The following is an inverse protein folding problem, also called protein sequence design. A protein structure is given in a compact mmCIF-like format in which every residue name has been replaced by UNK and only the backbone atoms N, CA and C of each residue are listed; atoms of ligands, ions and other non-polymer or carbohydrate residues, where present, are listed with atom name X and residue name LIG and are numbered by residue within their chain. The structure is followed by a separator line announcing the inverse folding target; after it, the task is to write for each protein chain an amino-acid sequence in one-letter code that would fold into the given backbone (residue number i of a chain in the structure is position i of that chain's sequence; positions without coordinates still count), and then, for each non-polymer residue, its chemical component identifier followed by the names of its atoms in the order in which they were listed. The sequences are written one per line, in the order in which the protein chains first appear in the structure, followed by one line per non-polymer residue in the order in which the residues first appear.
data_IF_932259457390
#
_entry.id   IF_932259457390
#
_cell.length_a   1.000
_cell.length_b   1.000
_cell.length_c   1.000
_cell.angle_alpha   90.00
_cell.angle_beta   90.00
_cell.angle_gamma   90.00
#
_symmetry.space_group_name_H-M   'P 1'
#
loop_
_entity.id
_entity.type
_entity.pdbx_description
1 polymer ?
#
# COMPACT_ATOMS: atom_id res chain seq x y z
N UNK A 1 15.17 -26.19 -6.64
CA UNK A 1 14.17 -25.30 -8.19
C UNK A 1 13.95 -23.75 -7.90
N UNK A 2 13.65 -23.28 -7.08
CA UNK A 2 13.60 -21.81 -6.50
C UNK A 2 14.95 -21.13 -7.09
N UNK A 3 15.98 -21.50 -6.43
CA UNK A 3 17.32 -20.74 -6.76
C UNK A 3 17.81 -20.42 -8.38
N UNK A 4 17.35 -21.72 -9.21
CA UNK A 4 17.11 -21.56 -10.50
C UNK A 4 16.78 -20.78 -11.02
N UNK A 5 15.20 -20.57 -10.74
CA UNK A 5 14.23 -19.76 -11.44
C UNK A 5 14.28 -18.20 -10.71
N UNK A 6 15.33 -18.10 -9.77
CA UNK A 6 15.28 -16.60 -9.67
C UNK A 6 17.02 -15.98 -10.35
N UNK A 7 17.76 -17.20 -11.01
CA UNK A 7 18.96 -16.51 -11.32
C UNK A 7 19.35 -15.53 -12.44
N UNK A 8 18.22 -15.73 -13.63
CA UNK A 8 18.27 -14.66 -14.24
C UNK A 8 17.54 -13.87 -13.99
N UNK A 9 17.05 -13.25 -12.82
CA UNK A 9 16.98 -11.92 -12.50
C UNK A 9 18.45 -11.32 -11.74
N UNK A 10 18.66 -12.70 -10.91
CA UNK A 10 20.21 -11.93 -11.09
C UNK A 10 21.13 -11.53 -11.34
N UNK A 11 21.29 -12.36 -12.59
CA UNK A 11 21.64 -12.14 -13.99
C UNK A 11 21.62 -10.62 -14.29
N UNK A 12 20.03 -10.83 -14.70
CA UNK A 12 19.20 -9.23 -15.33
C UNK A 12 20.18 -7.91 -14.57
N UNK A 13 19.99 -8.11 -13.60
CA UNK A 13 20.29 -7.07 -12.42
C UNK A 13 21.41 -6.69 -12.82
N UNK A 14 22.69 -7.42 -12.33
CA UNK A 14 24.16 -6.89 -13.04
C UNK A 14 23.88 -6.09 -14.45
N UNK A 15 23.12 -5.73 -15.29
CA UNK A 15 22.62 -4.97 -16.62
C UNK A 15 22.47 -3.75 -15.87
N UNK A 16 21.86 -3.28 -14.88
CA UNK A 16 20.91 -2.01 -14.72
C UNK A 16 22.06 -1.44 -14.04
N UNK A 17 21.42 -0.17 -14.09
CA UNK A 17 22.25 1.01 -13.32
C UNK A 17 22.33 1.43 -11.84
N UNK A 18 23.77 1.50 -11.40
CA UNK A 18 23.11 1.54 -9.75
C UNK A 18 22.35 2.52 -9.37
N UNK A 19 22.24 3.56 -10.11
CA UNK A 19 20.98 4.61 -9.61
C UNK A 19 19.89 3.92 -9.94
N UNK A 20 19.11 2.75 -10.46
CA UNK A 20 18.21 2.17 -9.99
C UNK A 20 18.17 1.17 -9.14
N UNK A 21 19.51 0.15 -8.53
CA UNK A 21 19.48 -0.38 -7.79
C UNK A 21 19.73 0.32 -6.22
N UNK A 22 19.63 1.63 -6.29
CA UNK A 22 19.88 2.36 -4.71
C UNK A 22 18.45 2.04 -3.78
N UNK A 23 18.67 1.98 -3.03
CA UNK A 23 17.33 2.00 -1.80
C UNK A 23 16.79 3.01 -2.04
N UNK A 24 15.14 2.90 -2.06
CA UNK A 24 14.31 4.16 -2.48
C UNK A 24 14.46 4.75 -3.92
N UNK A 25 15.05 3.63 -4.58
CA UNK A 25 15.18 3.83 -6.31
C UNK A 25 13.65 3.74 -7.22
N UNK A 26 13.68 3.02 -8.11
CA UNK A 26 12.85 2.86 -9.32
C UNK A 26 12.32 0.94 -8.85
N UNK A 27 13.85 0.45 -8.30
CA UNK A 27 13.68 -0.97 -8.31
C UNK A 27 12.37 -1.49 -7.07
N UNK A 28 12.34 -0.04 -6.02
CA UNK A 28 11.42 -0.83 -5.14
C UNK A 28 9.92 -0.24 -5.59
N UNK A 29 9.72 0.16 -6.62
CA UNK A 29 8.61 0.15 -7.38
C UNK A 29 8.19 -1.10 -7.79
N UNK A 30 9.17 -1.88 -8.60
CA UNK A 30 8.79 -3.15 -8.81
C UNK A 30 8.46 -4.16 -7.79
N UNK A 31 9.44 -3.89 -6.53
CA UNK A 31 9.17 -4.56 -5.47
C UNK A 31 7.76 -4.71 -4.73
N UNK A 32 7.12 -3.15 -4.27
CA UNK A 32 5.73 -3.01 -3.90
C UNK A 32 4.71 -3.78 -4.91
N UNK A 33 4.56 -3.61 -6.06
CA UNK A 33 4.20 -4.28 -7.09
C UNK A 33 3.99 -6.06 -7.03
N UNK A 34 5.18 -6.15 -6.79
CA UNK A 34 5.30 -8.20 -7.08
C UNK A 34 5.15 -8.44 -5.08
N UNK A 35 5.25 -7.69 -3.91
CA UNK A 35 4.87 -7.46 -2.76
C UNK A 35 3.24 -7.73 -3.23
N UNK A 36 2.26 -6.71 -3.43
CA UNK A 36 0.66 -6.81 -3.35
C UNK A 36 0.14 -8.13 -3.61
N UNK A 37 1.08 -8.76 -5.06
CA UNK A 37 0.63 -9.62 -5.62
C UNK A 37 0.68 -11.25 -5.13
N UNK A 38 2.39 -11.12 -4.52
CA UNK A 38 2.57 -12.01 -3.36
C UNK A 38 1.34 -12.00 -2.39
N UNK A 39 1.25 -11.16 -1.71
CA UNK A 39 0.18 -10.77 -0.59
C UNK A 39 -1.44 -11.92 -0.70
N UNK A 40 -1.82 -11.31 -2.03
CA UNK A 40 -3.11 -11.94 -2.50
C UNK A 40 -3.20 -13.27 -2.90
N UNK A 41 -2.02 -13.96 -3.32
CA UNK A 41 -1.85 -15.60 -3.78
C UNK A 41 -1.24 -16.29 -2.56
N UNK A 42 -0.63 -15.40 -0.80
CA UNK A 42 -0.82 -16.07 0.22
C UNK A 42 -2.43 -16.24 0.92
N UNK A 43 -2.86 -14.98 0.58
CA UNK A 43 -4.53 -15.03 1.01
C UNK A 43 -5.46 -16.04 0.31
N UNK A 44 -4.98 -16.11 -1.01
CA UNK A 44 -5.78 -17.40 -1.46
C UNK A 44 -5.52 -18.46 -1.10
N UNK A 45 -3.94 -18.78 -0.88
CA UNK A 45 -3.79 -20.13 -0.45
C UNK A 45 -4.24 -20.66 0.96
N UNK A 46 -4.24 -19.62 1.62
CA UNK A 46 -4.78 -19.86 3.29
C UNK A 46 -6.11 -19.82 3.23
N UNK A 47 -7.23 -19.16 2.62
CA UNK A 47 -8.36 -19.47 2.84
C UNK A 47 -8.38 -20.68 2.30
N UNK A 48 -8.26 -21.12 1.02
CA UNK A 48 -8.53 -22.74 0.26
C UNK A 48 -7.69 -23.84 1.22
N UNK A 49 -6.79 -23.56 1.79
CA UNK A 49 -6.36 -24.70 2.53
C UNK A 49 -6.80 -24.69 3.97
N UNK A 50 -7.71 -23.01 4.62
CA UNK A 50 -7.92 -23.35 5.97
C UNK A 50 -9.51 -23.94 5.75
N UNK A 51 -10.18 -23.98 4.54
CA UNK A 51 -11.55 -24.47 4.34
C UNK A 51 -11.48 -26.35 3.90
N UNK A 52 -10.38 -26.72 3.36
CA UNK A 52 -10.20 -27.75 3.32
C UNK A 52 -9.66 -28.66 4.77
N UNK A 53 -8.84 -27.80 5.69
CA UNK A 53 -8.50 -28.56 6.85
C UNK A 53 -9.58 -28.47 8.33
N UNK A 54 -10.97 -27.29 7.73
CA UNK A 54 -11.88 -27.39 8.34
C UNK A 54 -13.34 -27.72 7.30
N UNK A 55 -14.10 -28.47 7.96
CA UNK A 55 -14.87 -28.77 6.65
C UNK A 55 -16.28 -28.22 7.05
N UNK A 56 -17.07 -27.91 6.37
CA UNK A 56 -18.67 -27.09 6.56
C UNK A 56 -19.31 -28.61 7.50
N UNK A 57 -20.07 -27.76 8.21
CA UNK A 57 -21.23 -28.55 9.24
C UNK A 57 -22.75 -27.89 8.10
N UNK A 58 -23.31 -29.14 8.07
CA UNK A 58 -24.53 -29.56 7.31
C UNK A 58 -25.67 -28.90 8.65
N UNK A 59 -25.89 -29.34 9.59
CA UNK A 59 -26.66 -29.66 10.68
C UNK A 59 -25.85 -29.55 12.08
N UNK A 60 -26.27 -28.50 12.95
CA UNK A 60 -24.85 -28.81 13.76
C UNK A 60 -26.00 -28.89 15.15
N UNK A 61 -25.34 -30.20 15.89
CA UNK A 61 -26.06 -30.91 17.19
C UNK A 61 -25.59 -30.33 18.52
N UNK A 62 -25.83 -30.97 19.84
CA UNK A 62 -25.24 -30.56 20.72
C UNK A 62 -23.94 -31.03 21.00
N UNK A 63 -23.59 -32.30 20.64
CA UNK A 63 -22.26 -32.80 20.33
C UNK A 63 -21.31 -32.40 19.42
N UNK A 64 -21.64 -31.70 18.10
CA UNK A 64 -20.64 -31.16 17.49
C UNK A 64 -19.90 -29.53 18.30
N UNK A 65 -20.86 -29.25 19.50
CA UNK A 65 -20.71 -28.17 19.97
C UNK A 65 -19.79 -28.08 21.25
N UNK A 66 -20.37 -29.11 22.26
CA UNK A 66 -19.82 -29.83 23.28
C UNK A 66 -18.27 -30.57 23.49
N UNK A 67 -18.39 -31.64 22.79
CA UNK A 67 -17.45 -33.09 22.86
C UNK A 67 -16.54 -33.01 21.49
N UNK A 68 -17.09 -32.81 20.47
CA UNK A 68 -16.31 -32.73 19.12
C UNK A 68 -15.14 -31.14 18.94
N UNK A 69 -16.20 -30.08 19.22
CA UNK A 69 -15.67 -28.60 18.82
C UNK A 69 -15.85 -28.12 17.23
N UNK A 70 -16.37 -29.13 16.46
CA UNK A 70 -16.45 -28.67 15.22
C UNK A 70 -16.86 -27.33 14.95
N UNK A 71 -18.26 -27.14 15.58
CA UNK A 71 -18.42 -26.22 15.57
C UNK A 71 -17.67 -25.04 15.42
N UNK A 72 -16.96 -24.74 16.79
CA UNK A 72 -16.02 -23.71 16.68
C UNK A 72 -14.83 -23.80 16.19
N UNK A 73 -14.40 -24.94 15.38
CA UNK A 73 -13.25 -24.80 14.52
C UNK A 73 -13.74 -24.72 12.73
N UNK A 74 -15.25 -24.86 12.84
CA UNK A 74 -15.91 -24.25 11.48
C UNK A 74 -16.37 -22.60 11.73
N UNK A 75 -16.61 -22.14 12.80
CA UNK A 75 -16.58 -20.86 12.71
C UNK A 75 -15.35 -20.07 12.97
N UNK A 76 -14.28 -20.36 13.51
CA UNK A 76 -12.97 -19.81 13.53
C UNK A 76 -12.63 -20.24 11.30
N UNK A 77 -12.44 -21.10 11.44
CA UNK A 77 -12.45 -21.16 9.81
C UNK A 77 -13.12 -19.75 8.99
N UNK A 78 -14.22 -20.06 8.70
CA UNK A 78 -15.24 -19.07 8.54
C UNK A 78 -14.79 -17.04 8.86
N UNK A 79 -14.26 -16.84 9.80
CA UNK A 79 -13.63 -15.68 10.93
C UNK A 79 -12.08 -15.50 10.19
N UNK A 80 -11.23 -16.68 9.94
CA UNK A 80 -10.00 -16.63 9.35
C UNK A 80 -10.32 -16.04 8.15
N UNK A 81 -11.07 -16.99 7.68
CA UNK A 81 -11.33 -16.91 5.93
C UNK A 81 -11.79 -15.16 5.72
N UNK A 82 -12.80 -15.16 6.26
CA UNK A 82 -13.26 -13.21 6.12
C UNK A 82 -12.25 -12.56 6.52
N UNK A 83 -11.41 -12.43 7.23
CA UNK A 83 -10.31 -11.29 7.81
C UNK A 83 -9.24 -11.74 6.49
N UNK A 84 -8.78 -13.08 5.89
CA UNK A 84 -8.24 -12.90 5.02
C UNK A 84 -8.52 -12.16 3.25
N UNK A 85 -10.13 -12.48 3.86
CA UNK A 85 -10.71 -12.23 2.24
C UNK A 85 -10.98 -10.43 2.53
N UNK A 86 -10.97 -10.06 3.77
CA UNK A 86 -11.41 -8.42 3.60
C UNK A 86 -9.68 -7.59 3.61
N UNK A 87 -8.67 -8.55 3.51
CA UNK A 87 -7.09 -8.21 3.69
C UNK A 87 -6.97 -8.46 2.07
N UNK A 88 -7.65 -9.25 1.15
CA UNK A 88 -7.52 -9.16 -0.02
C UNK A 88 -8.15 -8.13 -0.92
N UNK A 89 -9.23 -8.08 -0.72
CA UNK A 89 -10.03 -6.81 -1.18
C UNK A 89 -9.31 -5.67 -0.64
N UNK A 90 -8.67 -5.20 0.04
CA UNK A 90 -7.89 -4.23 0.29
C UNK A 90 -6.58 -4.43 -0.29
N UNK A 91 -6.27 -5.65 -0.56
CA UNK A 91 -4.57 -5.68 -1.87
C UNK A 91 -5.10 -5.64 -3.32
N UNK A 92 -6.37 -6.07 -3.24
CA UNK A 92 -6.94 -5.73 -4.75
C UNK A 92 -7.02 -4.30 -5.24
N UNK A 93 -7.32 -3.06 -4.17
CA UNK A 93 -7.07 -1.79 -4.35
C UNK A 93 -6.40 -1.37 -4.97
N UNK A 94 -5.07 -1.95 -4.43
CA UNK A 94 -3.84 -1.59 -4.77
C UNK A 94 -3.17 -1.76 -5.73
N UNK A 95 -3.17 -3.00 -6.29
CA UNK A 95 -2.82 -3.40 -7.52
C UNK A 95 -3.47 -2.77 -8.96
N UNK A 96 -4.95 -2.41 -8.92
CA UNK A 96 -5.51 -1.40 -10.18
C UNK A 96 -5.11 -0.06 -9.31
N UNK A 97 -4.79 0.35 -8.28
CA UNK A 97 -4.19 1.80 -8.10
C UNK A 97 -3.25 1.99 -8.69
N UNK A 98 -1.92 1.19 -8.65
CA UNK A 98 -0.74 1.38 -8.88
C UNK A 98 -0.70 0.93 -10.15
N UNK A 99 -1.49 0.37 -10.85
CA UNK A 99 -1.32 0.31 -12.38
C UNK A 99 -1.06 1.66 -13.00
N UNK A 100 -2.16 2.18 -12.45
CA UNK A 100 -2.66 3.60 -13.14
C UNK A 100 -2.57 4.84 -12.55
N UNK A 101 -2.12 5.09 -11.14
CA UNK A 101 -1.44 6.36 -10.92
C UNK A 101 -0.54 6.81 -11.42
N UNK A 102 -0.22 8.20 -11.22
CA UNK A 102 0.85 8.64 -11.54
C UNK A 102 2.56 8.28 -11.15
N UNK A 103 3.55 8.38 -11.79
CA UNK A 103 5.06 7.84 -11.36
C UNK A 103 5.15 8.04 -10.36
N UNK A 104 5.14 9.29 -9.93
CA UNK A 104 5.49 9.61 -8.59
C UNK A 104 4.95 9.25 -7.65
N UNK A 105 3.44 9.03 -7.85
CA UNK A 105 2.76 8.40 -6.27
C UNK A 105 3.18 7.06 -6.39
N UNK A 106 3.50 6.09 -7.25
CA UNK A 106 3.73 4.81 -6.84
C UNK A 106 5.53 5.08 -6.16
N UNK A 107 6.08 6.14 -6.82
CA UNK A 107 7.85 6.32 -6.26
C UNK A 107 7.48 6.54 -4.87
N UNK A 108 6.44 7.33 -4.32
CA UNK A 108 5.99 7.39 -3.00
C UNK A 108 5.72 6.60 -1.95
N UNK A 109 4.94 5.48 -2.73
CA UNK A 109 4.58 4.40 -1.71
C UNK A 109 5.29 3.39 -1.80
N UNK A 110 6.80 3.07 -3.13
CA UNK A 110 7.44 2.34 -3.03
C UNK A 110 8.52 2.92 -2.15
N UNK A 111 8.74 3.74 -1.68
CA UNK A 111 10.07 4.53 -0.56
C UNK A 111 9.33 3.73 0.74
N UNK A 112 7.80 3.18 1.17
CA UNK A 112 7.62 2.37 2.05
C UNK A 112 7.60 1.10 1.90
N UNK A 113 8.07 0.36 1.07
CA UNK A 113 8.27 -1.28 0.68
C UNK A 113 8.84 -1.42 1.86
N UNK A 114 9.80 -1.20 2.09
CA UNK A 114 10.75 -1.96 3.88
C UNK A 114 9.77 -2.27 4.86
N UNK A 115 9.01 -1.08 5.06
CA UNK A 115 7.79 -1.24 5.64
C UNK A 115 6.58 -2.17 5.28
N UNK A 116 6.44 -1.94 4.41
CA UNK A 116 5.24 -3.08 4.11
C UNK A 116 5.66 -4.29 4.36
N UNK A 117 6.94 -4.74 3.83
CA UNK A 117 7.45 -6.14 3.90
C UNK A 117 7.48 -6.74 4.85
N UNK A 118 7.34 -5.93 6.26
CA UNK A 118 7.37 -6.14 7.81
C UNK A 118 6.05 -7.17 8.17
N UNK A 119 5.32 -6.86 7.44
CA UNK A 119 3.71 -7.46 7.65
C UNK A 119 3.34 -8.57 7.04
N UNK A 120 4.07 -8.70 6.25
CA UNK A 120 4.25 -10.06 5.48
C UNK A 120 4.01 -11.27 6.24
N UNK A 121 5.06 -11.03 7.74
CA UNK A 121 5.30 -12.27 8.72
C UNK A 121 3.90 -12.36 8.70
N UNK A 122 2.81 -11.82 9.34
CA UNK A 122 1.82 -11.83 10.17
C UNK A 122 1.13 -13.28 9.07
N UNK A 123 1.32 -13.55 7.24
CA UNK A 123 0.77 -14.37 6.96
C UNK A 123 1.65 -15.78 7.00
N UNK A 124 3.34 -15.00 6.77
CA UNK A 124 4.07 -15.97 6.66
C UNK A 124 4.01 -16.96 8.07
N UNK A 125 3.56 -16.62 9.23
CA UNK A 125 3.05 -17.04 10.33
C UNK A 125 2.05 -18.01 10.29
N UNK A 126 1.08 -17.79 9.64
CA UNK A 126 -0.25 -18.64 9.65
C UNK A 126 0.04 -19.34 8.35
N UNK A 127 0.78 -19.34 7.51
CA UNK A 127 1.15 -20.57 6.75
C UNK A 127 2.33 -21.47 7.18
N UNK A 128 2.90 -21.05 7.95
CA UNK A 128 4.01 -21.79 8.87
C UNK A 128 3.36 -22.75 10.03
N UNK A 129 1.45 -22.14 11.00
CA UNK A 129 0.83 -22.73 11.58
C UNK A 129 0.42 -24.07 10.52
N UNK A 130 -0.45 -23.98 9.55
CA UNK A 130 -1.38 -24.73 8.59
C UNK A 130 -0.06 -25.78 7.81
N UNK A 131 1.43 -25.12 7.86
CA UNK A 131 2.30 -26.41 7.57
C UNK A 131 2.76 -27.38 8.75
N UNK A 132 2.92 -26.85 9.75
CA UNK A 132 3.33 -27.24 11.10
C UNK A 132 1.64 -28.36 11.73
N UNK A 133 0.60 -28.50 11.08
CA UNK A 133 -0.43 -28.74 11.75
C UNK A 133 -1.09 -27.95 12.73
N UNK A 134 -0.75 -26.87 12.89
CA UNK A 134 -0.36 -26.34 14.40
C UNK A 134 -1.61 -25.41 14.59
N UNK A 135 -2.25 -24.76 13.51
CA UNK A 135 -3.46 -24.29 13.52
C UNK A 135 -4.46 -24.86 14.05
N UNK A 136 -4.65 -23.65 15.21
CA UNK A 136 -6.07 -24.50 15.73
C UNK A 136 -7.07 -23.28 16.10
N UNK A 137 -8.51 -23.57 16.64
CA UNK A 137 -9.09 -22.56 17.08
C UNK A 137 -9.51 -21.47 18.18
N UNK A 138 -8.41 -22.14 18.59
CA UNK A 138 -8.24 -20.37 19.83
C UNK A 138 -6.95 -19.50 19.31
N UNK A 139 -6.63 -19.79 17.99
CA UNK A 139 -5.72 -18.67 17.46
C UNK A 139 -6.27 -17.21 17.74
N UNK A 140 -4.97 -16.53 17.97
CA UNK A 140 -5.37 -14.71 17.98
C UNK A 140 -5.26 -14.38 16.99
N UNK A 141 -6.63 -13.74 16.22
CA UNK A 141 -6.10 -12.97 14.79
C UNK A 141 -5.78 -11.46 14.87
N UNK A 142 -4.91 -11.08 16.19
CA UNK A 142 -5.00 -9.50 16.33
C UNK A 142 -3.52 -9.41 15.47
N UNK A 143 -2.77 -10.47 14.80
CA UNK A 143 -1.69 -9.56 14.30
C UNK A 143 -2.13 -9.50 12.81
N UNK A 144 -3.35 -10.09 12.33
CA UNK A 144 -3.69 -10.43 10.98
C UNK A 144 -4.27 -8.80 10.86
N UNK A 145 -5.34 -8.60 12.08
CA UNK A 145 -5.92 -7.52 12.09
C UNK A 145 -5.32 -5.98 11.80
N UNK A 146 -4.57 -5.95 13.05
CA UNK A 146 -3.30 -5.03 12.61
C UNK A 146 -2.52 -4.61 11.34
N UNK A 147 -2.48 -6.11 10.46
CA UNK A 147 -1.97 -6.27 9.24
C UNK A 147 -2.53 -5.55 8.31
N UNK A 148 -4.31 -5.39 8.40
CA UNK A 148 -5.45 -5.51 7.37
C UNK A 148 -5.43 -3.67 7.98
N UNK A 149 -5.34 -3.26 8.92
CA UNK A 149 -5.36 -1.81 9.54
C UNK A 149 -4.34 -0.91 8.73
N UNK A 150 -2.83 -1.69 8.97
CA UNK A 150 -1.89 -0.76 8.64
C UNK A 150 -2.41 -0.21 6.93
N UNK A 151 -2.45 -1.58 6.15
CA UNK A 151 -2.47 -1.66 4.58
C UNK A 151 -3.68 -1.09 4.37
N UNK A 152 -4.33 -0.55 4.95
CA UNK A 152 -6.18 0.36 4.89
C UNK A 152 -5.43 1.46 4.96
N UNK A 153 -4.74 1.69 6.14
CA UNK A 153 -4.28 3.11 6.69
C UNK A 153 -3.19 3.54 5.03
N UNK A 154 -2.24 2.99 4.84
CA UNK A 154 -1.69 3.12 3.91
C UNK A 154 -2.32 3.49 2.29
N UNK A 155 -3.31 2.57 2.11
CA UNK A 155 -4.17 3.21 1.20
C UNK A 155 -4.79 4.32 1.16
N UNK A 156 -5.69 4.85 2.38
CA UNK A 156 -6.06 5.64 2.31
C UNK A 156 -4.64 6.72 2.29
N UNK A 157 -4.14 6.56 2.70
CA UNK A 157 -3.08 8.19 2.69
C UNK A 157 -2.44 8.46 1.36
N UNK A 158 -2.14 7.75 0.86
CA UNK A 158 -1.89 7.53 -0.73
C UNK A 158 -2.16 7.09 -2.18
N UNK A 159 -3.66 6.09 -1.58
CA UNK A 159 -3.71 5.95 -3.19
C UNK A 159 -5.67 6.10 -3.02
N UNK A 160 -5.85 6.84 -2.07
CA UNK A 160 -7.54 7.11 -1.78
C UNK A 160 -8.06 7.90 -3.42
N UNK A 161 -7.68 8.75 -4.08
CA UNK A 161 -7.87 9.11 -5.22
C UNK A 161 -8.35 8.33 -6.28
N UNK A 162 -7.34 7.04 -6.32
CA UNK A 162 -6.68 5.93 -7.31
C UNK A 162 -8.20 5.95 -7.94
N UNK A 163 -8.02 5.15 -8.96
CA UNK A 163 -9.33 4.35 -9.18
C UNK A 163 -8.76 2.84 -9.29
N UNK A 164 -9.91 2.14 -9.06
CA UNK A 164 -9.67 0.32 -8.41
C UNK A 164 -10.77 -0.13 -9.56
N UNK A 165 -10.55 -1.35 -9.48
CA UNK A 165 -11.72 -2.30 -10.08
C UNK A 165 -13.10 -2.60 -9.46
N UNK A 166 -13.90 -1.88 -9.90
CA UNK A 166 -15.39 -1.61 -9.45
C UNK A 166 -15.98 -3.16 -8.82
N UNK A 167 -15.66 -4.20 -9.93
CA UNK A 167 -16.33 -5.03 -10.39
C UNK A 167 -15.66 -6.19 -9.72
N UNK A 168 -14.15 -6.40 -9.30
CA UNK A 168 -13.47 -7.13 -8.66
C UNK A 168 -13.92 -6.70 -7.30
N UNK A 169 -13.94 -5.68 -6.63
CA UNK A 169 -14.31 -5.22 -5.54
C UNK A 169 -15.99 -5.61 -5.15
N UNK A 170 -16.96 -5.49 -5.73
CA UNK A 170 -17.76 -6.06 -5.87
C UNK A 170 -18.34 -7.56 -5.33
N UNK A 171 -17.74 -8.07 -6.17
CA UNK A 171 -16.99 -9.88 -6.27
C UNK A 171 -16.59 -9.91 -4.94
N UNK A 172 -15.56 -9.38 -4.41
CA UNK A 172 -14.79 -9.39 -3.28
C UNK A 172 -16.42 -9.03 -1.90
N UNK A 173 -16.77 -8.20 -1.87
CA UNK A 173 -17.78 -7.49 -0.86
C UNK A 173 -18.55 -9.05 -0.75
N UNK A 174 -19.17 -9.47 -2.15
CA UNK A 174 -20.11 -11.26 -2.17
C UNK A 174 -19.06 -11.90 -1.19
N UNK A 175 -17.99 -12.13 -1.28
CA UNK A 175 -17.28 -13.12 -0.84
C UNK A 175 -16.99 -13.02 0.57
N UNK A 176 -16.77 -11.60 0.94
CA UNK A 176 -16.72 -11.48 2.83
C UNK A 176 -18.22 -11.32 3.31
N UNK A 177 -19.28 -11.26 2.51
CA UNK A 177 -20.32 -11.30 3.36
C UNK A 177 -20.90 -12.90 3.23
N UNK A 178 -20.78 -13.76 1.98
CA UNK A 178 -20.84 -15.27 2.39
C UNK A 178 -19.99 -15.98 3.67
N UNK A 179 -18.56 -15.38 3.88
CA UNK A 179 -17.88 -15.97 4.89
C UNK A 179 -18.53 -15.99 6.07
N UNK A 180 -19.08 -14.19 6.56
CA UNK A 180 -19.60 -13.53 7.61
C UNK A 180 -20.93 -14.21 7.90
N UNK A 181 -21.85 -14.14 6.91
CA UNK A 181 -23.17 -15.19 7.08
C UNK A 181 -22.49 -16.71 7.57
N UNK A 182 -22.08 -17.17 6.76
CA UNK A 182 -21.67 -18.64 7.64
C UNK A 182 -21.08 -18.64 9.20
N UNK A 183 -19.96 -18.06 9.18
CA UNK A 183 -19.74 -17.79 10.71
C UNK A 183 -20.82 -17.14 11.47
N UNK A 184 -21.67 -16.37 11.49
CA UNK A 184 -22.81 -15.57 11.70
C UNK A 184 -24.13 -16.83 12.02
N UNK A 185 -24.13 -17.34 11.05
CA UNK A 185 -24.83 -18.55 11.19
C UNK A 185 -24.74 -19.54 12.37
N UNK A 186 -23.46 -20.31 12.03
CA UNK A 186 -23.02 -21.54 12.72
C UNK A 186 -22.73 -20.59 14.55
N UNK A 187 -22.25 -19.67 14.62
CA UNK A 187 -22.26 -18.80 16.01
C UNK A 187 -23.54 -18.78 16.73
N UNK A 188 -24.64 -17.76 16.09
CA UNK A 188 -26.44 -18.17 15.97
C UNK A 188 -27.03 -19.28 16.31
N UNK A 189 -26.68 -20.50 15.75
CA UNK A 189 -27.03 -21.43 15.87
C UNK A 189 -26.13 -22.90 17.21
N UNK A 190 -24.88 -21.81 17.31
CA UNK A 190 -24.66 -22.65 18.63
C UNK A 190 -25.36 -21.86 19.73
N UNK A 191 -25.49 -20.60 19.56
CA UNK A 191 -26.45 -20.25 20.65
C UNK A 191 -27.60 -20.80 21.22
N UNK A 192 -28.29 -21.07 19.64
CA UNK A 192 -29.71 -21.43 20.04
C UNK A 192 -29.77 -23.09 20.56
N UNK A 193 -28.63 -24.07 20.09
CA UNK A 193 -28.41 -25.34 20.75
C UNK A 193 -28.27 -25.18 22.04
N UNK A 194 -27.18 -24.75 22.71
CA UNK A 194 -26.74 -24.31 23.89
C UNK A 194 -27.93 -23.74 25.10
N UNK A 195 -28.76 -22.87 24.50
CA UNK A 195 -29.73 -22.31 25.60
C UNK A 195 -31.02 -23.23 26.19
N UNK A 196 -31.12 -23.15 27.25
CA UNK A 196 -31.91 -24.17 27.76
C UNK A 196 -33.62 -23.88 27.23
N UNK A 197 -34.27 -25.08 26.75
CA UNK A 197 -35.86 -24.82 26.04
C UNK A 197 -36.53 -24.17 27.54
N UNK A 198 -37.08 -23.42 27.14
CA UNK A 198 -38.50 -22.99 28.26
C UNK A 198 -39.45 -24.01 28.50
N UNK A 199 -39.43 -24.16 29.53
CA UNK A 199 -40.59 -25.25 30.35
C UNK A 199 -42.02 -25.13 30.04
N UNK A 200 -42.43 -23.88 29.25
CA UNK A 200 -43.63 -23.80 28.69
C UNK A 200 -43.57 -23.37 27.16
N UNK A 201 -44.30 -24.25 26.57
CA UNK A 201 -43.97 -23.96 25.00
C UNK A 201 -45.14 -23.04 24.29
N UNK A 202 -46.16 -22.26 25.21
CA UNK A 202 -47.27 -21.73 25.06
C UNK A 202 -46.99 -20.39 24.98
N UNK A 203 -46.06 -19.54 26.15
CA UNK A 203 -46.10 -18.10 26.88
C UNK A 203 -44.36 -17.84 26.72
N UNK A 204 -44.50 -17.04 25.81
CA UNK A 204 -43.42 -15.53 26.11
C UNK A 204 -41.79 -16.57 25.75
N UNK A 205 -41.32 -16.41 24.28
CA UNK A 205 -40.11 -16.69 24.17
C UNK A 205 -39.36 -14.99 24.46
N UNK A 206 -38.38 -15.47 25.41
CA UNK A 206 -37.69 -14.27 25.91
C UNK A 206 -37.07 -13.04 25.25
N UNK A 207 -37.15 -12.10 25.28
CA UNK A 207 -36.64 -11.01 24.20
C UNK A 207 -35.59 -11.23 22.98
N UNK A 208 -34.68 -11.77 24.41
CA UNK A 208 -33.05 -12.22 23.71
C UNK A 208 -33.23 -13.25 22.19
N UNK A 209 -34.33 -14.62 22.53
CA UNK A 209 -34.58 -15.72 21.85
C UNK A 209 -35.16 -15.02 20.89
N UNK A 210 -36.22 -14.02 20.74
CA UNK A 210 -36.72 -13.37 19.64
C UNK A 210 -35.97 -12.83 18.79
N UNK A 211 -34.79 -11.92 19.54
CA UNK A 211 -33.45 -11.14 19.06
C UNK A 211 -32.61 -12.15 17.77
N UNK A 212 -32.41 -13.55 18.89
CA UNK A 212 -31.71 -14.78 17.72
C UNK A 212 -32.10 -14.68 16.76
N UNK A 213 -33.62 -15.29 16.61
CA UNK A 213 -34.45 -15.42 15.57
C UNK A 213 -34.32 -14.31 14.64
N UNK A 214 -34.62 -13.02 14.51
CA UNK A 214 -34.82 -11.67 13.85
C UNK A 214 -33.10 -11.78 13.54
N UNK A 215 -32.25 -12.03 14.09
CA UNK A 215 -30.94 -11.96 13.14
C UNK A 215 -30.53 -13.43 12.44
N UNK A 216 -31.19 -14.24 12.62
CA UNK A 216 -31.36 -15.06 11.58
C UNK A 216 -31.59 -15.43 10.46
N UNK A 217 -32.88 -14.49 10.33
CA UNK A 217 -33.87 -14.14 9.31
C UNK A 217 -33.23 -12.94 7.74
N UNK A 218 -32.58 -11.83 9.31
CA UNK A 218 -31.69 -11.27 8.38
C UNK A 218 -30.64 -11.49 8.16
N UNK A 219 -30.05 -12.50 8.26
CA UNK A 219 -28.42 -13.53 7.61
C UNK A 219 -29.20 -13.84 6.69
N UNK A 220 -30.19 -14.51 6.33
CA UNK A 220 -30.79 -14.98 5.36
C UNK A 220 -31.19 -13.94 3.92
N UNK A 221 -31.82 -12.78 4.27
CA UNK A 221 -32.09 -11.83 3.59
C UNK A 221 -30.83 -11.24 3.13
N UNK A 222 -29.57 -11.20 3.92
CA UNK A 222 -28.11 -10.87 3.31
C UNK A 222 -27.60 -11.75 2.22
N UNK A 223 -27.79 -12.93 2.72
CA UNK A 223 -27.42 -14.13 1.97
C UNK A 223 -27.90 -14.49 0.42
N UNK A 224 -29.72 -14.08 0.39
CA UNK A 224 -30.19 -13.98 -0.61
C UNK A 224 -30.25 -12.48 -1.76
N UNK A 225 -29.60 -11.63 -1.42
CA UNK A 225 -28.98 -10.06 -1.92
C UNK A 225 -27.95 -10.26 -2.22
N UNK A 226 -26.83 -10.81 -1.56
CA UNK A 226 -25.46 -11.23 -2.71
C UNK A 226 -25.54 -12.52 -3.09
N UNK A 227 -26.43 -13.32 -3.45
CA UNK A 227 -26.47 -14.42 -4.28
C UNK A 227 -27.02 -13.34 -5.43
N UNK A 228 -27.88 -12.67 -5.54
CA UNK A 228 -28.34 -11.67 -6.33
C UNK A 228 -27.21 -10.53 -7.30
N UNK A 229 -26.72 -10.33 -6.19
CA UNK A 229 -25.36 -9.13 -6.62
C UNK A 229 -24.17 -10.12 -7.17
N UNK A 230 -23.90 -11.26 -6.87
CA UNK A 230 -23.23 -12.01 -7.88
C UNK A 230 -22.92 -12.34 -8.82
N UNK A 231 -24.93 -12.65 -9.46
CA UNK A 231 -25.19 -13.28 -10.58
C UNK A 231 -24.93 -11.47 -11.81
N UNK A 232 -25.26 -10.54 -10.81
CA UNK A 232 -25.82 -9.12 -11.71
C UNK A 232 -24.23 -8.45 -11.94
N UNK A 233 -23.22 -8.77 -10.93
CA UNK A 233 -22.13 -8.25 -11.35
C UNK A 233 -20.83 -8.82 -13.00
N UNK A 234 -20.39 -7.94 -13.50
CA UNK A 234 -19.88 -8.79 -14.24
C UNK A 234 -18.53 -9.67 -14.34
N UNK A 235 -18.32 -10.69 -14.69
CA UNK A 235 -17.60 -11.11 -14.74
C UNK A 235 -16.46 -11.81 -15.42
N UNK A 236 -15.33 -11.38 -15.39
CA UNK A 236 -13.79 -11.82 -15.83
C UNK A 236 -14.22 -11.94 -17.35
N UNK A 237 -14.74 -12.66 -17.92
CA UNK A 237 -15.14 -12.40 -19.98
C UNK A 237 -15.89 -11.55 -20.07
N UNK A 238 -16.77 -10.96 -19.37
CA UNK A 238 -17.39 -10.01 -19.55
C UNK A 238 -16.87 -8.63 -19.66
N UNK A 239 -16.02 -8.34 -21.12
CA UNK A 239 -15.61 -6.89 -21.58
C UNK A 239 -16.85 -5.49 -21.28
N UNK A 240 -17.82 -6.05 -21.92
CA UNK A 240 -18.80 -4.94 -22.96
C UNK A 240 -19.25 -4.38 -21.60
N UNK A 241 -19.10 -4.54 -20.22
CA UNK A 241 -19.65 -3.93 -19.75
C UNK A 241 -18.85 -3.86 -18.18
N UNK A 242 -19.19 -2.17 -17.89
CA UNK A 242 -18.32 -2.08 -16.37
C UNK A 242 -19.08 -1.42 -15.52
N UNK A 243 -18.71 -1.42 -14.49
CA UNK A 243 -19.17 -1.31 -13.06
C UNK A 243 -18.42 0.65 -12.88
N UNK A 244 -19.38 1.59 -12.30
CA UNK A 244 -19.24 2.53 -12.02
C UNK A 244 -19.78 3.06 -10.35
N UNK A 245 -18.88 2.82 -9.46
CA UNK A 245 -19.29 3.21 -7.98
C UNK A 245 -19.48 4.63 -7.81
N UNK A 246 -20.21 5.47 -7.21
CA UNK A 246 -19.83 6.23 -6.35
C UNK A 246 -19.42 6.86 -4.90
N UNK A 247 -19.36 7.55 -4.29
CA UNK A 247 -18.79 7.89 -3.06
C UNK A 247 -18.96 7.31 -1.94
N UNK A 248 -20.39 7.16 -2.11
CA UNK A 248 -21.59 7.44 -1.47
C UNK A 248 -21.84 5.96 -1.20
N UNK A 249 -21.98 5.04 -2.55
CA UNK A 249 -21.84 3.89 -2.34
C UNK A 249 -20.41 3.02 -1.66
N UNK A 250 -19.40 3.40 -2.32
CA UNK A 250 -18.21 2.81 -1.45
C UNK A 250 -18.23 2.81 -0.06
N UNK A 251 -18.40 3.99 0.59
CA UNK A 251 -18.90 4.47 1.96
C UNK A 251 -19.61 3.47 2.75
N UNK A 252 -20.99 2.94 2.06
CA UNK A 252 -21.60 2.53 2.73
C UNK A 252 -21.35 0.77 2.65
N UNK A 253 -20.52 0.73 1.57
CA UNK A 253 -20.14 -1.07 1.39
C UNK A 253 -18.91 -1.00 2.75
N UNK A 254 -17.96 -0.11 2.71
CA UNK A 254 -17.00 0.39 3.77
C UNK A 254 -17.51 -0.11 5.29
N UNK A 255 -18.97 0.28 5.43
CA UNK A 255 -19.92 1.04 6.52
C UNK A 255 -20.27 -0.95 6.74
N UNK A 256 -20.67 -1.74 5.91
CA UNK A 256 -21.48 -2.96 5.56
C UNK A 256 -20.26 -3.79 6.15
N UNK A 257 -19.22 -3.75 5.37
CA UNK A 257 -17.67 -4.51 6.24
C UNK A 257 -17.11 -4.20 7.25
N UNK A 258 -17.64 -2.81 8.10
CA UNK A 258 -16.71 -3.00 9.53
C UNK A 258 -18.15 -3.57 10.39
N UNK A 259 -19.64 -3.38 9.74
CA UNK A 259 -20.50 -3.99 10.71
C UNK A 259 -20.40 -5.61 10.97
N UNK A 260 -20.01 -6.02 9.50
CA UNK A 260 -19.93 -7.49 9.70
C UNK A 260 -18.55 -8.16 10.41
N UNK A 261 -17.35 -6.90 10.33
CA UNK A 261 -16.58 -7.42 10.87
C UNK A 261 -16.48 -7.53 12.38
N UNK A 262 -17.29 -6.62 13.18
CA UNK A 262 -17.68 -5.89 14.57
C UNK A 262 -19.10 -7.83 15.13
N UNK A 263 -20.23 -7.57 13.95
CA UNK A 263 -21.02 -9.04 14.28
C UNK A 263 -20.04 -9.87 14.55
N UNK A 264 -19.32 -10.28 13.29
CA UNK A 264 -18.54 -11.79 13.80
C UNK A 264 -17.82 -11.69 14.14
N UNK A 265 -16.58 -10.95 15.21
CA UNK A 265 -16.01 -10.38 16.19
C UNK A 265 -16.77 -10.94 17.52
N UNK A 266 -18.56 -10.16 18.13
CA UNK A 266 -19.08 -10.10 18.65
C UNK A 266 -19.91 -11.67 19.61
N UNK A 267 -20.01 -12.28 17.85
CA UNK A 267 -20.80 -13.39 18.00
C UNK A 267 -19.72 -14.72 18.45
N UNK A 268 -18.55 -14.43 18.03
CA UNK A 268 -17.39 -15.05 18.31
C UNK A 268 -17.40 -14.95 19.54
N UNK A 269 -16.69 -14.03 20.67
CA UNK A 269 -16.72 -13.32 21.73
C UNK A 269 -17.90 -14.27 22.46
N UNK A 270 -19.32 -14.32 22.14
CA UNK A 270 -20.65 -14.60 23.11
C UNK A 270 -19.94 -16.19 23.02
N UNK A 271 -19.73 -17.24 22.25
CA UNK A 271 -19.49 -18.16 22.18
C UNK A 271 -18.30 -18.45 22.34
N UNK A 272 -17.38 -17.86 22.51
CA UNK A 272 -16.34 -18.09 23.56
C UNK A 272 -16.74 -18.16 25.12
N UNK A 273 -17.47 -17.33 25.60
CA UNK A 273 -17.83 -16.86 26.61
C UNK A 273 -18.97 -18.36 26.76
N UNK A 274 -19.62 -18.55 25.90
CA UNK A 274 -20.63 -20.17 26.10
C UNK A 274 -19.63 -21.13 26.35
N UNK A 275 -18.63 -21.21 25.47
CA UNK A 275 -17.85 -22.36 26.11
C UNK A 275 -17.08 -22.36 27.09
N UNK A 276 -16.76 -21.51 27.80
CA UNK A 276 -16.33 -21.29 28.92
C UNK A 276 -17.27 -21.67 30.10
N UNK A 277 -18.47 -21.23 30.05
CA UNK A 277 -19.83 -21.23 31.11
C UNK A 277 -20.01 -22.68 30.99
N UNK A 278 -20.01 -23.53 29.73
CA UNK A 278 -20.20 -24.67 30.11
C UNK A 278 -19.15 -25.93 30.54
N UNK A 279 -17.99 -25.46 30.55
CA UNK A 279 -16.81 -26.23 31.01
C UNK A 279 -16.72 -25.83 32.54
N UNK A 280 -17.83 -25.30 33.20
CA UNK A 280 -18.30 -25.37 35.31
C UNK A 280 -19.62 -25.32 35.05
N UNK A 281 -20.47 -25.58 34.35
CA UNK A 281 -21.71 -26.68 34.59
C UNK A 281 -21.64 -28.31 35.01
N UNK A 282 -22.06 -28.86 36.29
CA UNK A 282 -21.88 -30.01 36.51
C UNK A 282 -22.53 -31.04 35.76
N UNK A 283 -23.31 -31.07 35.31
CA UNK A 283 -23.77 -31.98 33.95
C UNK A 283 -23.36 -31.65 32.46
N UNK A 284 -23.23 -32.59 32.14
CA UNK A 284 -22.14 -32.99 30.89
C UNK A 284 -23.47 -32.83 29.82
N UNK A 285 -25.47 -32.77 29.76
CA UNK A 285 -26.56 -32.35 29.29
C UNK A 285 -26.44 -31.16 29.38
N UNK A 286 -26.26 -30.64 30.46
CA UNK A 286 -26.99 -28.91 30.91
C UNK A 286 -26.75 -28.02 29.80
N UNK A 287 -27.77 -27.37 30.11
CA UNK A 287 -28.08 -25.91 29.10
C UNK A 287 -27.77 -24.99 29.72
N UNK A 288 -27.58 -23.64 29.18
CA UNK A 288 -27.47 -22.44 29.56
C UNK A 288 -28.25 -21.73 29.95
N UNK A 289 -28.82 -20.91 31.06
CA UNK A 289 -29.93 -20.57 30.97
C UNK A 289 -29.87 -18.99 30.15
N UNK A 290 -30.58 -18.44 29.90
CA UNK A 290 -31.06 -17.60 28.52
C UNK A 290 -30.68 -16.17 29.34
N UNK A 291 -30.51 -15.74 30.75
CA UNK A 291 -30.29 -14.52 31.57
C UNK A 291 -28.39 -14.51 31.63
N UNK A 292 -28.15 -16.08 31.37
CA UNK A 292 -26.35 -16.12 31.44
C UNK A 292 -25.64 -15.70 29.90
N UNK A 293 -26.77 -16.14 29.16
CA UNK A 293 -25.85 -16.02 27.64
C UNK A 293 -26.32 -14.14 27.18
N UNK A 294 -27.29 -13.78 28.14
CA UNK A 294 -27.28 -12.34 27.41
C UNK A 294 -26.66 -11.49 27.81
N UNK A 295 -26.27 -11.77 29.89
CA UNK A 295 -24.94 -11.35 30.11
C UNK A 295 -23.84 -11.25 29.23
N UNK A 296 -23.45 -12.50 28.85
CA UNK A 296 -22.23 -12.80 27.97
C UNK A 296 -22.65 -11.90 26.79
N UNK A 297 -23.58 -11.60 26.04
CA UNK A 297 -23.56 -11.12 25.01
C UNK A 297 -23.59 -9.74 25.44
N UNK A 298 -23.81 -8.74 26.37
CA UNK A 298 -23.32 -7.35 27.16
C UNK A 298 -21.87 -7.58 26.95
N UNK A 299 -21.31 -8.60 27.17
CA UNK A 299 -20.10 -7.91 27.48
C UNK A 299 -19.18 -8.40 26.35
N UNK A 300 -19.50 -9.07 25.66
CA UNK A 300 -18.86 -9.36 24.13
C UNK A 300 -19.26 -8.06 23.42
N UNK A 301 -20.30 -7.20 23.57
CA UNK A 301 -20.95 -5.81 22.71
C UNK A 301 -19.88 -5.08 23.42
N UNK A 302 -19.87 -4.46 24.73
CA UNK A 302 -18.89 -4.05 25.24
C UNK A 302 -17.22 -3.79 24.68
N UNK A 303 -17.03 -5.39 24.56
CA UNK A 303 -15.44 -5.30 23.99
C UNK A 303 -15.13 -5.09 22.79
N UNK A 304 -16.31 -5.54 21.40
CA UNK A 304 -15.73 -5.28 20.37
C UNK A 304 -16.46 -3.47 20.02
N UNK A 305 -17.83 -3.33 20.63
CA UNK A 305 -18.37 -1.74 20.40
C UNK A 305 -17.71 -0.49 20.47
N UNK A 306 -17.22 -0.95 21.97
CA UNK A 306 -16.36 -0.49 22.54
C UNK A 306 -17.73 1.26 23.06
N UNK A 307 -17.01 2.04 22.43
CA UNK A 307 -17.48 3.43 22.71
C UNK A 307 -18.64 3.80 22.31
N UNK A 308 -19.13 2.70 21.09
CA UNK A 308 -20.28 2.63 20.08
C UNK A 308 -20.89 1.49 20.89
N UNK A 309 -21.26 0.87 21.81
CA UNK A 309 -21.89 -0.19 22.24
C UNK A 309 -23.27 0.38 22.98
N UNK A 310 -24.31 0.26 22.28
CA UNK A 310 -25.75 0.33 22.98
C UNK A 310 -26.08 -1.18 24.14
N UNK A 311 -25.70 -1.41 24.10
CA UNK A 311 -26.18 -3.24 24.39
C UNK A 311 -26.79 -4.35 23.47
N UNK A 312 -26.40 -5.51 23.26
CA UNK A 312 -26.60 -6.19 22.05
C UNK A 312 -27.98 -6.46 21.68
N UNK A 313 -29.04 -6.03 22.05
CA UNK A 313 -30.61 -5.84 21.12
C UNK A 313 -29.99 -4.65 19.95
N UNK A 314 -29.99 -3.39 20.57
CA UNK A 314 -29.76 -2.41 19.49
C UNK A 314 -28.11 -2.77 18.57
N UNK A 315 -27.49 -2.45 19.45
CA UNK A 315 -26.11 -2.69 18.54
C UNK A 315 -25.64 -3.98 17.50
N UNK A 316 -26.46 -5.13 18.14
CA UNK A 316 -26.30 -6.44 16.72
C UNK A 316 -27.72 -5.83 15.59
N UNK A 317 -28.74 -5.70 16.52
CA UNK A 317 -29.63 -5.70 15.46
C UNK A 317 -29.14 -4.29 14.46
N UNK A 318 -29.24 -3.40 14.61
CA UNK A 318 -28.65 -1.78 13.66
C UNK A 318 -27.69 -2.27 12.82
N UNK A 319 -26.38 -2.77 13.22
CA UNK A 319 -25.20 -3.57 12.47
C UNK A 319 -25.97 -4.63 11.67
N UNK A 320 -26.59 -5.56 11.93
CA UNK A 320 -26.87 -6.43 11.14
C UNK A 320 -28.43 -5.59 9.98
N UNK A 321 -29.44 -4.73 10.71
CA UNK A 321 -30.26 -4.45 9.39
C UNK A 321 -29.41 -3.26 8.34
N UNK A 322 -28.61 -2.71 9.03
CA UNK A 322 -27.86 -1.93 8.12
C UNK A 322 -26.77 -2.18 6.99
N UNK A 323 -26.64 -3.25 7.19
CA UNK A 323 -25.44 -4.36 6.28
C UNK A 323 -26.58 -4.77 5.53
N UNK A 324 -27.95 -5.30 5.88
CA UNK A 324 -28.68 -5.74 4.91
C UNK A 324 -29.60 -4.50 4.16
N UNK A 325 -29.76 -3.73 4.12
CA UNK A 325 -30.56 -2.54 4.04
C UNK A 325 -29.40 -1.76 2.58
N UNK A 326 -27.89 -1.82 3.01
CA UNK A 326 -27.25 -1.67 1.88
C UNK A 326 -26.71 -2.35 1.09
N UNK A 327 -26.61 -3.58 0.86
CA UNK A 327 -26.69 -4.94 0.18
C UNK A 327 -28.61 -4.73 -0.85
N UNK A 328 -29.27 -4.66 -0.12
CA UNK A 328 -30.25 -4.64 -0.95
C UNK A 328 -30.44 -3.34 -1.90
N UNK A 329 -29.61 -1.80 -1.05
CA UNK A 329 -29.69 -0.88 -2.15
C UNK A 329 -29.10 -1.35 -2.99
N UNK A 330 -27.33 -1.74 -2.85
CA UNK A 330 -26.80 -2.16 -3.64
C UNK A 330 -27.71 -3.22 -4.97
N UNK A 331 -27.86 -4.35 -4.69
CA UNK A 331 -28.65 -5.01 -5.03
C UNK A 331 -30.30 -4.31 -6.49
N UNK A 332 -30.81 -3.48 -5.86
CA UNK A 332 -31.28 -2.88 -6.46
C UNK A 332 -30.54 -2.13 -7.68
N UNK A 333 -29.43 -1.12 -7.01
CA UNK A 333 -28.84 -0.33 -8.36
C UNK A 333 -28.45 -1.26 -8.96
N UNK A 334 -27.79 -2.23 -8.85
CA UNK A 334 -27.18 -3.25 -10.13
C UNK A 334 -28.67 -3.67 -10.94
N UNK A 335 -30.04 -3.87 -10.15
CA UNK A 335 -30.70 -4.38 -11.56
C UNK A 335 -31.07 -3.33 -12.26
N UNK A 336 -31.27 -2.17 -11.61
CA UNK A 336 -31.70 -0.93 -12.48
C UNK A 336 -30.26 -0.88 -13.44
N UNK A 337 -29.23 -1.19 -13.64
CA UNK A 337 -28.57 -0.92 -14.23
C UNK A 337 -27.73 0.60 -13.68
N UNK A 338 -27.78 1.48 -12.61
CA UNK A 338 -27.77 2.24 -12.40
C UNK A 338 -25.52 2.55 -11.96
N UNK A 339 -25.09 1.73 -11.84
CA UNK A 339 -24.14 1.34 -11.84
C UNK A 339 -23.09 1.26 -12.78
N UNK A 340 -23.90 1.21 -14.28
CA UNK A 340 -23.26 0.46 -15.26
C UNK A 340 -22.88 1.70 -16.27
N UNK A 341 -21.67 1.52 -16.61
CA UNK A 341 -20.86 2.97 -17.57
C UNK A 341 -20.31 1.59 -18.72
N UNK A 342 -19.96 3.11 -19.58
CA UNK A 342 -19.28 2.39 -20.51
C UNK A 342 -17.83 2.19 -20.77
N UNK A 343 -17.18 0.88 -21.19
CA UNK A 343 -15.90 0.51 -21.09
C UNK A 343 -15.19 1.48 -21.43
N UNK A 344 -14.33 1.90 -20.37
CA UNK A 344 -13.30 3.37 -20.66
C UNK A 344 -12.13 2.43 -21.59
N UNK A 345 -11.55 2.43 -22.81
CA UNK A 345 -11.05 1.95 -23.62
C UNK A 345 -9.52 1.98 -22.54
N UNK A 346 -9.05 1.24 -21.76
CA UNK A 346 -7.61 1.74 -21.11
C UNK A 346 -6.76 1.30 -22.27
N UNK A 347 -6.49 2.79 -22.95
CA UNK A 347 -5.28 2.89 -23.71
C UNK A 347 -3.96 3.16 -22.97
N UNK A 348 -4.15 3.64 -21.31
CA UNK A 348 -3.24 4.78 -20.89
C UNK A 348 -2.52 3.15 -20.13
N UNK A 349 -0.85 3.64 -20.98
CA UNK A 349 0.24 3.17 -20.65
C UNK A 349 0.08 2.88 -18.54
N UNK A 350 0.48 2.18 -18.51
CA UNK A 350 0.50 1.80 -16.94
C UNK A 350 1.73 2.80 -16.24
N UNK A 351 1.77 3.11 -15.02
CA UNK A 351 2.76 3.54 -13.85
C UNK A 351 3.87 2.89 -14.15
N UNK A 352 4.28 1.91 -14.46
CA UNK A 352 5.75 1.48 -14.18
C UNK A 352 6.18 1.75 -15.01
N UNK A 353 5.32 1.27 -16.85
CA UNK A 353 6.30 1.46 -18.20
C UNK A 353 6.29 3.31 -18.16
N UNK A 354 5.47 4.06 -17.35
CA UNK A 354 5.67 5.86 -17.30
C UNK A 354 6.91 5.27 -16.63
N UNK A 355 7.13 5.03 -15.93
CA UNK A 355 8.86 5.23 -14.29
C UNK A 355 9.88 4.58 -15.71
N UNK A 356 9.78 3.38 -16.24
CA UNK A 356 11.17 2.86 -17.08
C UNK A 356 11.00 3.82 -18.03
N UNK A 357 9.84 4.53 -19.19
CA UNK A 357 10.17 5.74 -19.68
C UNK A 357 10.90 6.95 -19.39
N UNK A 358 10.91 7.00 -18.31
CA UNK A 358 10.89 8.52 -17.27
C UNK A 358 12.79 8.06 -17.23
N UNK A 359 12.81 6.99 -17.05
CA UNK A 359 14.27 6.45 -16.30
C UNK A 359 15.04 6.37 -17.77
N UNK A 360 14.69 5.38 -18.79
CA UNK A 360 15.62 5.36 -19.87
C UNK A 360 15.97 7.00 -20.47
N UNK A 361 14.64 7.91 -20.74
CA UNK A 361 15.02 9.23 -20.62
C UNK A 361 15.89 9.63 -19.97
N UNK A 362 16.38 9.61 -18.51
CA UNK A 362 16.84 10.34 -17.65
C UNK A 362 18.56 9.57 -18.21
N UNK A 363 18.88 8.63 -18.13
CA UNK A 363 20.15 7.75 -18.58
C UNK A 363 20.57 8.50 -20.07
N UNK A 364 19.87 8.40 -21.02
CA UNK A 364 20.29 9.32 -22.42
C UNK A 364 20.50 10.86 -22.21
N UNK A 365 19.78 11.26 -21.49
CA UNK A 365 20.14 12.84 -20.82
C UNK A 365 21.40 13.08 -20.01
N UNK A 366 21.59 11.66 -19.19
CA UNK A 366 23.23 12.19 -18.66
C UNK A 366 24.01 11.56 -19.55
N UNK A 367 23.98 10.73 -20.42
CA UNK A 367 24.91 10.67 -21.37
C UNK A 367 25.52 11.55 -22.29
N UNK A 368 24.35 12.31 -22.56
CA UNK A 368 24.25 13.83 -23.18
C UNK A 368 25.11 14.90 -22.32
N UNK A 369 24.75 15.31 -21.23
CA UNK A 369 25.53 15.65 -20.28
C UNK A 369 26.99 15.45 -20.09
N UNK A 370 27.08 14.24 -19.95
CA UNK A 370 28.54 13.76 -19.68
C UNK A 370 29.55 14.03 -21.21
N UNK A 371 29.15 14.08 -22.17
CA UNK A 371 29.04 13.65 -23.18
C UNK A 371 29.74 15.55 -23.66
N UNK A 372 29.03 16.45 -22.81
CA UNK A 372 29.14 17.95 -23.11
C UNK A 372 30.30 18.22 -21.89
N UNK A 373 30.27 17.59 -21.15
CA UNK A 373 31.02 18.23 -19.94
C UNK A 373 32.74 17.95 -20.59
N UNK A 374 32.79 16.90 -20.88
CA UNK A 374 33.75 16.22 -21.23
C UNK A 374 34.41 17.14 -22.88
N UNK A 375 33.50 17.57 -23.70
CA UNK A 375 34.14 18.62 -24.72
C UNK A 375 34.57 19.93 -23.73
N UNK A 376 33.64 20.50 -23.12
CA UNK A 376 34.44 21.71 -21.93
C UNK A 376 35.33 21.29 -21.76
N UNK A 377 35.80 20.39 -20.84
CA UNK A 377 36.81 20.10 -19.80
C UNK A 377 38.18 19.85 -21.46
N UNK A 378 37.79 19.83 -22.37
CA UNK A 378 39.06 19.55 -23.85
C UNK A 378 39.25 21.29 -23.66
N UNK A 379 38.36 21.79 -24.27
CA UNK A 379 38.42 23.35 -24.37
C UNK A 379 38.70 24.16 -23.61
N UNK A 380 38.52 23.66 -22.24
CA UNK A 380 39.16 24.22 -20.62
C UNK A 380 40.46 24.00 -20.97
N UNK A 381 40.66 22.98 -21.18
CA UNK A 381 42.38 22.84 -21.23
C UNK A 381 43.70 23.53 -22.29
N UNK A 382 42.41 23.62 -23.50
CA UNK A 382 43.34 24.34 -24.66
C UNK A 382 43.51 25.74 -24.52
N UNK A 383 42.16 26.22 -23.56
CA UNK A 383 42.61 27.84 -23.44
C UNK A 383 43.36 28.30 -22.08
N UNK A 384 43.92 27.23 -21.33
CA UNK A 384 44.84 27.03 -20.03
C UNK A 384 45.75 27.06 -20.98
N UNK A 385 46.40 26.68 -22.02
CA UNK A 385 47.14 26.35 -22.70
C UNK A 385 48.18 27.16 -23.59
N UNK A 386 46.48 27.51 -24.66
CA UNK A 386 46.72 29.32 -25.03
C UNK A 386 47.23 30.77 -24.31
N UNK A 387 46.44 30.31 -22.96
CA UNK A 387 46.86 31.44 -21.82
C UNK A 387 47.81 31.18 -21.49
N UNK A 388 48.69 30.20 -21.29
CA UNK A 388 50.02 29.91 -20.58
C UNK A 388 50.85 30.45 -22.11
N UNK A 389 50.87 30.09 -22.96
CA UNK A 389 51.80 31.21 -24.36
C UNK A 389 51.74 31.79 -24.15
N UNK A 390 50.16 33.23 -24.12
CA UNK A 390 50.24 34.47 -24.11
C UNK A 390 50.73 35.09 -22.70
N UNK A 391 50.77 34.16 -21.61
CA UNK A 391 51.56 34.61 -20.55
C UNK A 391 52.83 34.43 -20.81
N UNK A 392 53.12 33.57 -21.47
CA UNK A 392 54.87 33.37 -21.94
C UNK A 392 55.48 34.81 -22.63
N UNK A 393 54.60 34.85 -23.96
CA UNK A 393 54.94 35.82 -25.00
C UNK A 393 54.63 37.25 -24.14
N UNK A 394 53.80 37.65 -22.94
CA UNK A 394 53.90 38.82 -22.72
C UNK A 394 54.66 39.19 -21.45
N UNK A 395 55.31 37.74 -20.95
CA UNK A 395 56.44 38.12 -19.85
C UNK A 395 58.01 38.39 -20.96
N UNK A 396 58.48 37.81 -22.38
CA UNK A 396 59.48 37.99 -23.23
C UNK A 396 59.07 40.03 -23.37
N UNK A 397 58.08 39.86 -23.89
CA UNK A 397 57.60 41.17 -24.40
C UNK A 397 57.89 42.36 -23.34
N UNK A 398 57.39 41.71 -22.50
CA UNK A 398 58.13 43.47 -20.78
C UNK A 398 59.55 43.18 -20.81
N UNK A 399 60.22 42.06 -20.69
CA UNK A 399 61.72 41.72 -20.80
C UNK A 399 62.19 42.78 -21.74
N UNK A 400 62.23 42.30 -23.14
CA UNK A 400 62.09 43.87 -24.11
C UNK A 400 62.00 45.04 -23.80
N UNK A 401 61.29 45.10 -23.31
CA UNK A 401 60.67 46.63 -23.02
C UNK A 401 61.34 47.24 -22.19
N UNK A 402 61.73 46.47 -20.69
CA UNK A 402 62.57 47.42 -19.62
C UNK A 402 63.94 47.18 -20.21
N UNK A 403 64.03 46.58 -21.69
CA UNK A 403 65.95 46.26 -21.96
C UNK A 403 65.67 47.78 -22.64
N UNK A 404 64.53 48.15 -23.72
CA UNK A 404 64.51 49.48 -24.69
C UNK A 404 64.81 50.62 -23.73
N UNK A 405 63.59 50.52 -22.31
CA UNK A 405 63.60 51.79 -21.37
C UNK A 405 65.16 51.83 -20.93
N UNK A 406 66.20 50.96 -20.40
CA UNK A 406 67.34 51.18 -20.26
C UNK A 406 68.52 51.82 -21.08
N UNK A 407 68.12 51.25 -22.57
CA UNK A 407 68.60 51.55 -23.42
C UNK A 407 68.46 53.24 -23.86
N UNK A 408 67.22 53.80 -23.75
CA UNK A 408 66.34 54.98 -24.23
C UNK A 408 67.38 55.78 -22.84
N UNK A 409 66.83 55.49 -21.38
CA UNK A 409 67.69 56.07 -20.80
C UNK A 409 69.30 56.02 -20.80
N UNK A 410 70.06 54.91 -21.01
CA UNK A 410 71.31 55.54 -21.32
C UNK A 410 71.56 56.54 -22.75
N UNK A 411 71.28 56.78 -23.73
CA UNK A 411 71.12 57.12 -25.04
C UNK A 411 70.64 58.91 -24.28
N UNK A 412 69.87 58.69 -23.45
CA UNK A 412 69.31 60.31 -23.07
C UNK A 412 70.52 60.76 -22.41
N UNK A 413 71.12 60.19 -21.49
CA UNK A 413 71.98 60.53 -20.82
C UNK A 413 73.58 60.77 -21.54
N UNK A 414 73.57 59.95 -22.56
CA UNK A 414 75.00 60.82 -23.92
C UNK A 414 74.36 61.45 -24.45
N UNK A 415 73.02 61.78 -24.82
CA UNK A 415 72.45 63.29 -25.08
C UNK A 415 73.07 64.63 -24.22
N UNK A 416 72.37 64.29 -23.37
CA UNK A 416 72.71 65.27 -22.21
C UNK A 416 74.24 65.50 -21.96
N UNK A 417 75.07 64.19 -22.19
CA UNK A 417 76.57 64.68 -21.95
C UNK A 417 77.24 65.18 -23.09
N UNK A 418 76.51 64.79 -24.12
CA UNK A 418 77.01 66.24 -25.62
C UNK A 418 76.28 67.02 -25.76
N UNK A 419 75.53 67.43 -25.11
CA UNK A 419 74.56 68.65 -24.99
C UNK A 419 75.82 69.67 -24.03
N UNK A 420 76.02 69.01 -22.94
CA UNK A 420 76.89 69.17 -22.19
C UNK A 420 78.37 70.33 -22.38
N UNK A 421 78.30 69.07 -23.35
CA UNK A 421 80.16 69.35 -24.27
C UNK A 421 79.89 70.79 -24.90
N UNK A 422 78.31 70.73 -25.76
CA UNK A 422 78.39 71.69 -26.88
C UNK A 422 78.12 72.82 -25.69
N UNK A 423 77.15 72.80 -24.89
CA UNK A 423 77.43 74.33 -24.55
C UNK A 423 78.82 74.95 -23.64
N UNK A 424 79.28 73.67 -23.31
CA UNK A 424 80.46 74.22 -22.90
C UNK A 424 81.35 75.14 -24.00
N UNK A 425 81.58 74.29 -24.96
CA UNK A 425 82.37 74.29 -26.46
C UNK A 425 81.84 76.13 -27.29
N UNK A 426 80.27 76.06 -26.63
CA UNK A 426 79.67 77.22 -27.93
C UNK A 426 79.57 78.90 -26.42
N UNK A 427 79.57 77.84 -25.19
CA UNK A 427 80.60 79.20 -24.28
C UNK A 427 81.78 79.79 -24.62
N UNK A 428 83.09 78.65 -25.09
CA UNK A 428 84.08 78.91 -25.31
C UNK A 428 84.22 79.75 -26.73
N UNK A 429 83.41 79.47 -27.65
CA UNK A 429 83.19 80.25 -28.80
C UNK A 429 82.82 81.36 -28.24
N UNK A 430 81.63 81.48 -27.66
CA UNK A 430 81.34 83.48 -26.93
C UNK A 430 82.40 83.98 -26.44
N UNK A 431 83.11 83.53 -25.56
CA UNK A 431 83.89 84.12 -25.27
C UNK A 431 85.23 84.28 -25.90
N UNK A 432 85.38 84.08 -26.88
CA UNK A 432 86.46 83.90 -27.98
C UNK A 432 86.05 85.36 -28.91
N UNK A 433 84.85 84.81 -29.22
CA UNK A 433 84.31 85.63 -30.24
C UNK A 433 84.28 87.42 -29.60
N UNK A 434 83.38 87.45 -28.41
CA UNK A 434 83.36 88.59 -27.15
C UNK A 434 85.28 89.65 -27.29
N UNK A 435 86.06 87.83 -27.66
CA UNK A 435 87.55 89.00 -27.00
C UNK A 435 88.13 89.53 -28.45
N UNK A 436 87.29 89.22 -30.07
CA UNK A 436 87.58 89.66 -31.05
C UNK A 436 87.13 91.08 -31.30
N UNK A 437 86.14 91.33 -30.84
CA UNK A 437 84.74 92.86 -30.86
C UNK A 437 85.38 93.77 -30.36
N UNK A 438 86.80 93.63 -29.16
CA UNK A 438 87.31 95.00 -28.73
C UNK A 438 88.65 94.81 -29.60
#
# INVERSE_FOLDING_TARGET
MYKILTRHVHFLTLFLPEQFLKRDADQDCIFVLLLIHRLISKCDLLINEIQKKFPRIDQLNFDDVVKSHRAEQWSFACKLSQSLSIFQMTLRKFVKAMEVCDPDVLRHIASTYHVLLTHEKSLDFLIDLLQKDQLHDSLSLNALDKTISFYKHIYKSYLSQEKFSMSNYMRDLTRVVLLSSDSLQTDIQRIQVLQKESEQPDNDQSPFAVLVNQLIESNEQMRAQVGKINRLVPQDDDKNRSLTLDSNSISSIESAIRNLDRLTKTFHEICSGLTTQILLLSDANERINTQDIENIAYQACDKVYKKEDSGPYESLWDSMHETASILTTISNSLETGSYDSTPVEQSSKQSIYLIAEQFKTSINQSDSIRSKLELKEEELLDVKKMLKIKHDELSELNIRLSLNEKKIESLQKEFEDKDNKYKQTLEEVKIDGQKKIK
#
